data_IF_005237495269
#
_entry.id   IF_005237495269
#
_cell.length_a   1.000
_cell.length_b   1.000
_cell.length_c   1.000
_cell.angle_alpha   90.00
_cell.angle_beta   90.00
_cell.angle_gamma   90.00
#
_symmetry.space_group_name_H-M   'P 1'
#
loop_
_entity.id
_entity.type
_entity.pdbx_description
1 polymer ?
#
# COMPACT_ATOMS: atom_id res chain seq x y z
N UNK A 1 -9.02 -0.78 -16.82
CA UNK A 1 -9.05 0.36 -16.26
C UNK A 1 -8.02 1.62 -17.23
N UNK A 2 -6.88 0.90 -17.96
CA UNK A 2 -6.51 1.45 -18.96
C UNK A 2 -7.31 1.73 -20.16
N UNK A 3 -8.27 1.72 -20.59
CA UNK A 3 -9.06 1.62 -21.59
C UNK A 3 -9.86 3.60 -21.06
N UNK A 4 -10.17 3.72 -20.24
CA UNK A 4 -11.20 5.19 -19.07
C UNK A 4 -9.85 6.02 -19.71
N UNK A 5 -8.15 5.70 -19.09
CA UNK A 5 -7.56 6.68 -19.37
C UNK A 5 -6.97 7.31 -20.71
N UNK A 6 -7.02 6.32 -21.69
CA UNK A 6 -6.75 6.11 -22.97
C UNK A 6 -7.95 6.97 -23.42
N UNK A 7 -9.28 6.28 -23.15
CA UNK A 7 -10.30 6.99 -23.74
C UNK A 7 -10.65 8.80 -23.40
N UNK A 8 -9.73 8.93 -22.38
CA UNK A 8 -9.84 10.66 -22.08
C UNK A 8 -8.63 11.14 -22.97
N UNK A 9 -7.53 10.48 -23.07
CA UNK A 9 -6.42 10.71 -24.45
C UNK A 9 -7.08 11.36 -25.18
N UNK A 10 -8.12 10.38 -25.89
CA UNK A 10 -8.78 10.35 -27.50
C UNK A 10 -9.64 11.29 -27.26
N UNK A 11 -10.45 12.26 -26.29
CA UNK A 11 -11.40 13.43 -26.44
C UNK A 11 -10.55 14.13 -26.17
N UNK A 12 -9.59 14.38 -24.86
CA UNK A 12 -9.10 15.71 -24.82
C UNK A 12 -8.05 15.74 -25.23
N UNK A 13 -7.06 15.02 -26.13
CA UNK A 13 -5.97 15.74 -26.53
C UNK A 13 -4.51 15.92 -25.79
N UNK A 14 -4.64 15.01 -24.91
CA UNK A 14 -3.59 14.88 -23.80
C UNK A 14 -3.60 14.65 -22.39
N UNK A 15 -2.95 14.03 -21.61
CA UNK A 15 -3.38 13.61 -20.54
C UNK A 15 -3.86 14.57 -19.49
N UNK A 16 -4.27 14.62 -18.74
CA UNK A 16 -4.65 15.13 -17.48
C UNK A 16 -3.39 15.85 -16.40
N UNK A 17 -3.27 17.17 -15.95
CA UNK A 17 -2.43 17.33 -14.95
C UNK A 17 -2.88 16.65 -13.33
N UNK A 18 -3.83 16.68 -13.05
CA UNK A 18 -4.33 15.71 -11.96
C UNK A 18 -5.53 15.33 -12.23
N UNK A 19 -5.97 13.93 -11.01
CA UNK A 19 -7.22 13.12 -11.45
C UNK A 19 -7.75 12.84 -10.49
N UNK A 20 -8.87 13.07 -9.75
CA UNK A 20 -9.54 12.99 -8.78
C UNK A 20 -10.75 11.50 -8.67
N UNK A 21 -10.35 10.66 -8.05
CA UNK A 21 -10.82 9.50 -8.06
C UNK A 21 -11.18 8.88 -6.94
N UNK A 22 -12.83 8.35 -6.76
CA UNK A 22 -13.40 7.82 -5.73
C UNK A 22 -12.53 6.51 -5.05
N UNK A 23 -12.91 6.28 -3.86
CA UNK A 23 -11.98 5.25 -3.42
C UNK A 23 -12.16 3.38 -4.17
N UNK A 24 -13.03 3.61 -4.41
CA UNK A 24 -13.44 1.92 -5.60
C UNK A 24 -11.89 1.83 -6.65
N UNK A 25 -11.63 3.21 -6.85
CA UNK A 25 -10.37 3.36 -7.88
C UNK A 25 -9.13 2.82 -7.72
N UNK A 26 -8.83 2.81 -6.01
CA UNK A 26 -7.25 2.32 -5.48
C UNK A 26 -7.09 1.39 -5.52
N UNK A 27 -6.50 1.13 -6.82
CA UNK A 27 -5.89 0.21 -7.94
C UNK A 27 -4.60 0.43 -8.10
N UNK A 28 -3.51 -0.89 -8.00
CA UNK A 28 -2.38 -0.72 -8.65
C UNK A 28 -2.10 -0.04 -9.99
N UNK A 29 -2.65 -0.70 -11.07
CA UNK A 29 -2.95 -0.12 -11.98
C UNK A 29 -2.94 1.27 -12.75
N UNK A 30 -3.81 1.76 -11.44
CA UNK A 30 -4.38 2.96 -11.80
C UNK A 30 -2.97 4.04 -11.43
N UNK A 31 -2.50 3.47 -10.01
CA UNK A 31 -1.18 4.37 -9.72
C UNK A 31 -0.56 3.96 -10.33
N UNK A 32 -0.08 2.82 -10.90
CA UNK A 32 1.27 2.76 -11.87
C UNK A 32 0.30 3.50 -13.11
N UNK A 33 -0.36 3.66 -13.38
CA UNK A 33 -0.58 4.29 -15.08
C UNK A 33 -0.51 6.13 -14.95
N UNK A 34 -1.01 6.67 -13.62
CA UNK A 34 -1.30 7.64 -13.00
C UNK A 34 0.55 8.72 -13.24
N UNK A 35 1.38 7.49 -12.30
CA UNK A 35 2.65 7.56 -12.16
C UNK A 35 3.55 7.68 -13.46
N UNK A 36 3.09 6.79 -14.52
CA UNK A 36 3.36 7.03 -15.47
C UNK A 36 3.41 8.26 -16.71
N UNK A 37 2.56 8.49 -16.47
CA UNK A 37 1.77 9.90 -17.32
C UNK A 37 2.52 11.26 -16.03
N UNK A 38 2.96 11.32 -14.78
CA UNK A 38 3.04 12.05 -14.28
C UNK A 38 1.93 12.98 -14.23
N UNK A 39 0.97 11.99 -13.79
CA UNK A 39 -0.66 12.60 -13.23
C UNK A 39 -0.70 12.39 -11.46
N UNK A 40 -1.26 14.13 -11.11
CA UNK A 40 -1.64 14.31 -10.05
C UNK A 40 -2.63 13.44 -9.32
N UNK A 41 -2.67 12.15 -9.10
CA UNK A 41 -3.83 11.51 -8.47
C UNK A 41 -4.18 11.45 -6.67
N UNK A 42 -5.55 12.29 -6.64
CA UNK A 42 -5.93 12.00 -5.97
C UNK A 42 -7.07 10.77 -5.79
N UNK A 43 -6.80 10.11 -4.68
CA UNK A 43 -7.90 8.96 -4.55
C UNK A 43 -7.46 8.45 -3.06
N UNK A 44 -8.86 8.55 -2.48
CA UNK A 44 -8.79 7.72 -1.08
C UNK A 44 -8.39 6.63 -0.73
N UNK A 45 -8.06 5.43 0.01
CA UNK A 45 -7.81 4.07 -0.09
C UNK A 45 -9.02 3.87 0.74
N UNK A 46 -10.05 1.99 0.36
CA UNK A 46 -11.52 2.18 0.97
C UNK A 46 -11.15 1.33 2.62
N UNK A 47 -11.17 2.34 3.32
CA UNK A 47 -11.09 1.36 4.47
C UNK A 47 -11.67 0.24 4.75
N UNK A 48 -13.19 0.05 4.74
CA UNK A 48 -14.15 -0.97 4.83
C UNK A 48 -13.15 -2.48 4.38
N UNK A 49 -12.80 -2.09 3.56
CA UNK A 49 -12.52 -3.79 3.02
C UNK A 49 -11.56 -3.76 4.14
N UNK A 50 -10.60 -2.89 5.40
CA UNK A 50 -10.10 -3.16 6.17
C UNK A 50 -10.68 -3.43 7.31
N UNK A 51 -11.62 -2.94 7.23
CA UNK A 51 -12.22 -2.93 9.00
C UNK A 51 -12.92 -4.61 9.14
N UNK A 52 -13.20 -5.46 8.10
CA UNK A 52 -13.68 -6.60 8.51
C UNK A 52 -12.28 -7.65 8.73
N UNK A 53 -10.81 -7.19 9.28
CA UNK A 53 -10.25 -8.12 9.41
C UNK A 53 -9.90 -7.60 10.77
N UNK A 54 -10.61 -8.36 12.00
CA UNK A 54 -10.07 -7.94 13.70
C UNK A 54 -8.84 -8.08 13.95
N UNK A 55 -7.68 -7.24 13.18
CA UNK A 55 -6.66 -7.10 13.48
C UNK A 55 -5.90 -6.24 12.55
N UNK A 56 -4.57 -5.62 13.40
CA UNK A 56 -4.29 -4.29 12.36
C UNK A 56 -3.89 -4.23 10.87
N UNK A 57 -4.50 -3.76 10.35
CA UNK A 57 -3.99 -3.29 8.68
C UNK A 57 -2.58 -3.39 8.76
N UNK A 58 -2.34 -3.82 7.29
CA UNK A 58 -0.93 -3.62 7.07
C UNK A 58 -0.91 -2.10 6.91
N UNK A 59 -1.45 -0.73 6.53
CA UNK A 59 -0.99 0.76 6.57
C UNK A 59 -1.06 1.00 7.90
N UNK A 60 -0.79 0.51 8.79
CA UNK A 60 -0.39 0.71 10.26
C UNK A 60 0.92 0.25 10.70
N UNK A 61 1.93 -0.26 9.43
CA UNK A 61 2.94 -0.81 9.58
C UNK A 61 3.72 0.36 8.52
N UNK A 62 4.42 0.86 8.83
CA UNK A 62 5.54 2.11 8.07
C UNK A 62 6.31 1.13 7.53
N UNK A 63 6.78 1.28 6.60
CA UNK A 63 8.29 0.83 5.82
C UNK A 63 9.14 1.67 5.78
N UNK A 64 10.51 1.43 6.37
CA UNK A 64 11.69 2.16 6.37
C UNK A 64 12.12 1.36 5.10
N UNK A 65 12.59 2.56 3.76
CA UNK A 65 13.50 2.03 3.18
C UNK A 65 15.33 1.83 2.92
N UNK A 66 15.26 2.68 4.23
CA UNK A 66 16.90 2.97 4.18
C UNK A 66 17.48 1.67 4.99
N UNK A 67 16.88 1.22 5.93
CA UNK A 67 16.75 0.25 7.28
C UNK A 67 16.25 -1.15 6.25
N UNK A 68 15.44 -1.45 5.22
CA UNK A 68 15.01 -2.38 4.69
C UNK A 68 14.23 -3.38 5.58
N UNK A 69 13.29 -2.54 6.43
CA UNK A 69 12.46 -3.23 7.95
C UNK A 69 10.97 -2.70 7.44
N UNK A 70 10.09 -2.69 8.33
CA UNK A 70 8.85 -2.28 8.31
C UNK A 70 8.98 -2.38 10.17
N UNK A 71 8.20 -0.88 10.57
CA UNK A 71 8.28 -0.66 11.73
C UNK A 71 6.31 -0.88 12.37
N UNK A 72 6.27 -1.59 12.96
CA UNK A 72 4.80 -1.47 13.39
C UNK A 72 4.39 -1.05 14.40
N UNK A 73 2.70 -0.93 15.09
CA UNK A 73 2.66 0.34 15.71
C UNK A 73 2.70 0.39 17.16
N UNK A 74 3.73 -0.69 17.87
CA UNK A 74 4.19 -1.05 18.93
C UNK A 74 5.72 -0.70 18.78
N UNK A 75 6.20 -0.06 17.69
CA UNK A 75 7.68 0.57 17.61
C UNK A 75 8.50 -1.03 17.58
N UNK A 76 8.12 -2.12 17.34
CA UNK A 76 9.30 -3.16 17.08
C UNK A 76 9.50 -3.40 15.41
N UNK A 77 10.90 -3.77 14.75
CA UNK A 77 11.08 -3.54 13.61
C UNK A 77 10.82 -5.08 13.21
N UNK A 78 10.49 -5.24 12.16
CA UNK A 78 10.57 -6.28 11.42
C UNK A 78 11.18 -6.17 10.36
N UNK A 79 11.88 -7.41 10.11
CA UNK A 79 13.13 -7.80 9.19
C UNK A 79 12.91 -8.35 8.24
N UNK A 80 13.47 -8.59 7.01
CA UNK A 80 13.60 -9.22 6.01
C UNK A 80 13.85 -10.86 6.41
N UNK A 81 12.70 -11.56 6.31
CA UNK A 81 12.89 -13.02 6.41
C UNK A 81 13.23 -14.18 5.35
N UNK A 82 12.55 -13.31 3.74
CA UNK A 82 11.96 -14.14 2.72
C UNK A 82 12.25 -13.42 1.77
N UNK A 83 12.20 -14.12 0.45
CA UNK A 83 12.04 -13.22 -0.71
C UNK A 83 11.36 -14.48 -1.93
N UNK A 84 10.16 -13.82 -2.16
CA UNK A 84 9.56 -15.13 -2.97
C UNK A 84 9.76 -14.80 -4.30
N UNK A 85 10.23 -15.05 -5.73
CA UNK A 85 10.44 -15.03 -7.07
C UNK A 85 9.57 -14.86 -7.96
N UNK A 86 9.21 -14.44 -9.20
CA UNK A 86 8.30 -14.46 -9.98
C UNK A 86 8.03 -15.98 -10.29
N UNK A 87 7.05 -16.14 -10.28
CA UNK A 87 6.84 -17.48 -10.85
C UNK A 87 5.60 -17.51 -12.21
N UNK A 88 4.77 -18.45 -12.76
CA UNK A 88 4.30 -18.46 -13.71
C UNK A 88 2.64 -17.82 -13.05
N UNK A 89 2.40 -18.28 -11.62
CA UNK A 89 1.34 -18.62 -10.57
C UNK A 89 1.77 -17.53 -9.99
N UNK A 90 2.80 -16.79 -9.60
CA UNK A 90 3.03 -16.06 -8.42
C UNK A 90 3.57 -15.24 -8.45
N UNK A 91 3.10 -13.68 -8.07
CA UNK A 91 3.95 -12.47 -8.16
C UNK A 91 5.45 -12.39 -7.33
N UNK A 92 6.02 -11.73 -7.35
CA UNK A 92 7.04 -11.43 -6.77
C UNK A 92 7.11 -10.43 -5.29
N UNK A 93 7.36 -11.00 -3.96
CA UNK A 93 6.78 -10.41 -2.81
C UNK A 93 8.23 -10.67 -1.76
N UNK A 94 8.29 -9.73 -0.82
CA UNK A 94 9.40 -9.99 0.25
C UNK A 94 8.59 -10.08 1.90
N UNK A 95 8.76 -11.09 2.26
CA UNK A 95 8.01 -11.27 3.78
C UNK A 95 9.07 -10.37 4.78
N UNK A 96 8.76 -10.41 5.52
CA UNK A 96 8.73 -9.31 6.61
C UNK A 96 8.57 -9.77 8.01
N UNK A 97 8.99 -10.11 8.95
CA UNK A 97 8.33 -10.36 10.53
C UNK A 97 9.24 -10.04 11.49
N UNK A 98 9.01 -9.89 12.78
CA UNK A 98 9.57 -9.97 14.28
C UNK A 98 9.08 -11.34 14.82
N UNK A 99 10.71 -11.03 15.68
CA UNK A 99 10.92 -12.24 16.37
C UNK A 99 10.17 -11.81 17.65
N UNK A 100 9.91 -10.78 18.43
CA UNK A 100 9.63 -10.00 19.74
C UNK A 100 8.20 -10.06 19.88
N UNK A 101 7.28 -10.81 18.84
CA UNK A 101 6.21 -10.39 19.72
C UNK A 101 5.27 -11.73 20.59
N UNK A 102 6.33 -12.42 21.21
CA UNK A 102 5.11 -13.05 21.95
C UNK A 102 5.11 -12.70 23.28
N UNK A 103 5.56 -11.77 23.91
CA UNK A 103 5.30 -10.61 24.64
C UNK A 103 4.31 -9.11 24.08
N UNK A 104 4.60 -9.25 23.43
CA UNK A 104 3.89 -7.55 22.57
C UNK A 104 2.40 -7.48 23.16
N UNK A 105 2.28 -6.55 24.17
CA UNK A 105 1.01 -6.02 24.95
C UNK A 105 -0.18 -5.93 23.80
N UNK A 106 0.52 -5.54 22.22
CA UNK A 106 -0.67 -5.61 21.43
C UNK A 106 -1.19 -6.60 20.24
N UNK A 107 -0.10 -8.21 21.01
CA UNK A 107 -0.24 -9.41 19.88
C UNK A 107 -1.96 -9.72 19.68
N UNK A 108 -2.56 -9.13 20.04
CA UNK A 108 -3.71 -9.68 20.48
C UNK A 108 -4.55 -8.99 19.27
N UNK A 109 -4.43 -7.72 19.45
CA UNK A 109 -4.74 -6.88 18.26
C UNK A 109 -4.07 -6.93 16.53
N UNK A 110 -2.81 -7.43 16.80
CA UNK A 110 -1.99 -7.49 15.81
C UNK A 110 -2.03 -8.64 14.65
N UNK A 111 -2.02 -10.30 15.27
CA UNK A 111 -2.02 -11.07 15.00
C UNK A 111 -2.56 -12.39 15.52
N UNK A 112 -3.01 -13.35 14.98
CA UNK A 112 -3.29 -14.56 15.84
C UNK A 112 -2.20 -15.84 15.92
N UNK A 113 -1.33 -15.17 14.86
CA UNK A 113 0.14 -17.05 14.89
C UNK A 113 0.68 -16.33 15.75
N UNK A 114 0.94 -17.70 16.16
CA UNK A 114 2.61 -18.16 17.35
C UNK A 114 3.50 -17.60 16.87
N UNK A 115 4.40 -17.39 16.25
CA UNK A 115 5.23 -16.58 15.74
C UNK A 115 5.31 -15.03 15.27
N UNK A 116 4.55 -14.18 15.62
CA UNK A 116 4.12 -13.36 15.28
C UNK A 116 3.21 -12.88 14.03
N UNK A 117 3.41 -11.44 13.47
CA UNK A 117 2.62 -11.09 12.64
C UNK A 117 3.68 -11.12 11.47
N UNK A 118 3.41 -11.37 10.41
CA UNK A 118 4.06 -11.23 8.99
C UNK A 118 3.60 -10.34 8.00
N UNK A 119 4.29 -9.48 7.13
CA UNK A 119 4.28 -8.60 6.49
C UNK A 119 4.41 -9.10 4.24
N UNK A 120 3.52 -9.27 4.03
CA UNK A 120 4.35 -9.38 2.39
C UNK A 120 4.18 -8.14 1.90
N UNK A 121 5.33 -7.84 1.26
CA UNK A 121 5.72 -6.11 0.41
C UNK A 121 6.00 -6.82 -1.18
N UNK A 122 5.07 -6.19 -1.73
CA UNK A 122 4.72 -6.00 -3.36
C UNK A 122 5.45 -5.01 -3.74
N UNK A 123 6.28 -4.84 -4.93
CA UNK A 123 6.52 -3.83 -5.92
C UNK A 123 5.47 -2.47 -5.36
N UNK A 124 4.13 -2.83 -6.02
CA UNK A 124 3.34 -2.12 -6.25
C UNK A 124 2.90 -1.58 -4.56
N UNK A 125 3.52 -1.96 -3.27
CA UNK A 125 3.27 -1.35 -2.02
C UNK A 125 3.86 0.54 -1.77
N UNK A 126 4.84 0.45 -2.70
CA UNK A 126 5.82 1.86 -2.75
C UNK A 126 4.50 2.27 -3.49
N UNK A 127 4.19 2.67 -4.37
CA UNK A 127 3.00 3.57 -4.79
C UNK A 127 1.90 3.43 -4.11
N UNK A 128 1.27 2.76 -3.33
CA UNK A 128 0.48 2.64 -2.77
C UNK A 128 0.46 3.39 -1.54
N UNK A 129 1.75 3.18 -0.97
CA UNK A 129 2.45 4.25 0.53
C UNK A 129 2.51 5.76 -0.10
N UNK A 130 2.71 5.83 -1.32
CA UNK A 130 3.01 7.57 -1.46
C UNK A 130 1.60 8.18 -2.29
N UNK A 131 0.83 7.26 -2.27
CA UNK A 131 -0.44 8.08 -2.63
C UNK A 131 -1.14 7.92 -1.38
N UNK A 132 -0.70 7.36 -0.72
CA UNK A 132 -1.27 7.84 1.29
C UNK A 132 -0.77 8.58 1.55
N UNK A 133 0.50 8.65 1.62
CA UNK A 133 1.07 9.92 1.97
C UNK A 133 0.33 11.13 1.44
N UNK A 134 0.27 11.60 -0.22
CA UNK A 134 0.01 12.35 -0.66
C UNK A 134 -1.54 12.79 -0.58
N UNK A 135 -2.42 11.56 -0.07
CA UNK A 135 -3.60 11.97 0.51
C UNK A 135 -3.67 12.35 1.79
N UNK A 136 -2.74 11.97 2.66
CA UNK A 136 -2.76 12.34 4.61
C UNK A 136 -2.20 14.38 4.52
N UNK A 137 -2.28 14.73 3.04
CA UNK A 137 -1.09 15.97 3.40
C UNK A 137 -2.68 17.04 3.63
N UNK A 138 -2.67 18.26 4.10
CA UNK A 138 -3.80 18.87 4.61
C UNK A 138 -4.24 19.53 2.83
N UNK A 139 -3.40 19.85 2.25
CA UNK A 139 -4.27 20.47 1.27
C UNK A 139 -4.91 19.37 -0.13
N UNK A 140 -4.49 18.13 -0.19
CA UNK A 140 -4.89 17.04 -0.77
C UNK A 140 -6.20 17.36 -0.44
N UNK A 141 -7.06 17.34 0.96
CA UNK A 141 -8.47 17.26 1.54
C UNK A 141 -9.15 18.71 1.40
N UNK A 142 -8.67 19.33 0.65
CA UNK A 142 -9.49 20.82 0.15
C UNK A 142 -9.93 20.47 -1.07
N UNK A 143 -9.25 19.65 -1.82
CA UNK A 143 -10.32 19.28 -3.23
C UNK A 143 -11.41 18.79 -3.10
#
# INVERSE_FOLDING_TARGET
MAALLAQNLTISGGHPEKLILDAGYFHDDVIAEAKKHQILLFCAENSDRQRVRKIYPKSLFTYDAEQDCYICPAHHQLSLQSTVKATEKTRPYRVYSADNCAGCPQKAGCTKAKGGRKIKRYPEDEGREALRLHMARPESKRI
#
